data_IF_181586915498
#
_entry.id   IF_181586915498
#
_cell.length_a   1.000
_cell.length_b   1.000
_cell.length_c   1.000
_cell.angle_alpha   90.00
_cell.angle_beta   90.00
_cell.angle_gamma   90.00
#
_symmetry.space_group_name_H-M   'P 1'
#
loop_
_entity.id
_entity.type
_entity.pdbx_description
1 polymer ?
#
# COMPACT_ATOMS: atom_id res chain seq x y z
N UNK A 1 10.21 -31.66 -30.07
CA UNK A 1 10.09 -30.95 -28.95
C UNK A 1 10.88 -29.67 -29.14
N UNK A 2 10.49 -28.77 -29.25
CA UNK A 2 10.50 -27.36 -29.85
C UNK A 2 11.04 -26.87 -28.39
N UNK A 3 12.49 -26.34 -27.77
CA UNK A 3 13.06 -25.96 -26.89
C UNK A 3 12.03 -24.53 -26.34
N UNK A 4 11.50 -24.30 -25.66
CA UNK A 4 10.79 -23.00 -25.43
C UNK A 4 12.50 -21.75 -25.26
N UNK A 5 11.74 -20.81 -25.88
CA UNK A 5 11.91 -19.79 -26.16
C UNK A 5 11.86 -18.38 -24.98
N UNK A 6 12.67 -18.79 -24.01
CA UNK A 6 12.79 -17.79 -22.99
C UNK A 6 13.16 -16.46 -23.50
N UNK A 7 12.09 -15.20 -23.58
CA UNK A 7 12.60 -13.93 -23.78
C UNK A 7 12.79 -13.28 -22.54
N UNK A 8 13.92 -12.60 -22.16
CA UNK A 8 14.30 -12.21 -20.45
C UNK A 8 14.26 -11.02 -21.19
N UNK A 9 13.32 -10.12 -20.78
CA UNK A 9 13.24 -8.64 -20.66
C UNK A 9 14.10 -8.23 -19.45
N UNK A 10 14.90 -7.36 -19.63
CA UNK A 10 15.47 -6.30 -18.23
C UNK A 10 14.04 -5.70 -17.59
N UNK A 11 13.65 -6.08 -16.37
CA UNK A 11 12.32 -6.33 -15.53
C UNK A 11 12.74 -4.61 -14.77
N UNK A 12 13.73 -3.97 -15.07
CA UNK A 12 13.78 -3.09 -14.03
C UNK A 12 13.02 -1.56 -14.29
N UNK A 13 12.77 -0.90 -13.52
CA UNK A 13 11.92 -0.06 -13.56
C UNK A 13 12.53 1.24 -13.34
N UNK A 14 13.09 2.02 -13.78
CA UNK A 14 14.45 2.96 -13.49
C UNK A 14 13.48 4.36 -13.11
N UNK A 15 12.08 4.40 -13.78
CA UNK A 15 11.23 5.37 -13.54
C UNK A 15 10.56 5.31 -11.74
N UNK A 16 10.91 4.37 -11.60
CA UNK A 16 10.44 4.35 -9.96
C UNK A 16 11.43 4.52 -8.87
N UNK A 17 10.94 5.59 -8.37
CA UNK A 17 11.51 6.23 -6.84
C UNK A 17 11.43 5.05 -5.72
N UNK A 18 12.16 4.80 -5.15
CA UNK A 18 11.91 3.23 -4.05
C UNK A 18 12.46 4.45 -3.07
N UNK A 19 11.79 4.65 -1.66
CA UNK A 19 12.10 5.27 -0.79
C UNK A 19 11.67 4.77 0.82
N UNK A 20 12.71 4.31 1.80
CA UNK A 20 11.79 3.86 2.51
C UNK A 20 11.50 5.02 4.12
N UNK A 21 10.47 5.44 4.34
CA UNK A 21 10.58 6.70 5.66
C UNK A 21 10.25 6.20 6.77
N UNK A 22 11.31 5.86 8.23
CA UNK A 22 10.80 5.92 8.91
C UNK A 22 9.56 6.52 9.66
N UNK A 23 8.68 6.33 10.53
CA UNK A 23 7.46 6.85 11.07
C UNK A 23 7.69 6.31 12.42
N UNK A 24 8.33 5.82 13.14
CA UNK A 24 8.79 5.40 14.44
C UNK A 24 8.53 6.99 15.24
N UNK A 25 7.73 6.41 16.26
CA UNK A 25 7.72 7.17 17.58
C UNK A 25 7.43 7.02 18.87
N UNK A 26 8.45 8.05 19.61
CA UNK A 26 7.93 7.71 21.08
C UNK A 26 7.04 8.26 21.89
N UNK A 27 5.46 8.30 21.09
CA UNK A 27 4.53 8.13 21.61
C UNK A 27 3.64 7.09 22.21
N UNK A 28 3.26 7.16 23.43
CA UNK A 28 2.12 6.46 24.35
C UNK A 28 1.17 5.73 23.90
N UNK A 29 0.31 6.05 23.51
CA UNK A 29 -0.70 5.76 22.88
C UNK A 29 -0.59 5.26 21.61
N UNK A 30 -1.58 4.64 21.06
CA UNK A 30 -1.95 4.34 19.17
C UNK A 30 -2.52 5.37 19.05
N UNK A 31 -3.68 5.98 19.35
CA UNK A 31 -3.86 7.28 18.68
C UNK A 31 -2.61 8.05 18.19
N UNK A 32 -1.53 8.35 19.08
CA UNK A 32 -0.78 9.15 18.62
C UNK A 32 0.13 8.81 17.93
N UNK A 33 0.43 7.61 17.76
CA UNK A 33 0.86 7.08 16.86
C UNK A 33 0.66 7.33 15.42
N UNK A 34 -0.26 6.71 15.39
CA UNK A 34 -1.25 7.04 14.36
C UNK A 34 -1.59 8.30 13.46
N UNK A 35 -1.56 9.35 14.28
CA UNK A 35 -1.73 11.02 14.20
C UNK A 35 -0.21 11.16 13.18
N UNK A 36 0.82 10.65 14.36
CA UNK A 36 1.87 10.94 13.69
C UNK A 36 2.25 10.76 12.26
N UNK A 37 1.66 9.03 12.07
CA UNK A 37 2.27 8.28 10.78
C UNK A 37 1.27 9.36 10.08
N UNK A 38 0.24 9.53 9.83
CA UNK A 38 -0.58 10.11 9.26
C UNK A 38 -0.46 11.64 9.11
N UNK A 39 0.58 12.45 9.66
CA UNK A 39 1.05 13.47 8.98
C UNK A 39 2.49 13.71 8.57
N UNK A 40 2.87 12.62 8.79
CA UNK A 40 3.87 11.89 7.48
C UNK A 40 3.34 11.65 6.11
N UNK A 41 2.61 11.01 6.10
CA UNK A 41 1.62 10.68 5.31
C UNK A 41 1.37 11.92 4.37
N UNK A 42 0.64 12.76 5.05
CA UNK A 42 0.22 14.07 4.35
C UNK A 42 1.16 15.11 3.72
N UNK A 43 2.84 14.77 4.21
CA UNK A 43 3.73 15.92 3.96
C UNK A 43 3.85 14.93 2.81
N UNK A 44 3.71 13.66 2.42
CA UNK A 44 4.41 12.72 1.32
C UNK A 44 3.41 13.55 -0.07
N UNK A 45 1.92 13.27 0.14
CA UNK A 45 1.07 13.76 -0.18
C UNK A 45 1.31 15.26 -1.06
N UNK A 46 1.40 15.80 -0.12
CA UNK A 46 2.05 17.19 -0.02
C UNK A 46 3.28 17.71 -1.06
N UNK A 47 4.38 16.82 -1.03
CA UNK A 47 5.50 16.76 -1.80
C UNK A 47 5.34 16.48 -2.95
N UNK A 48 5.07 14.93 -3.59
CA UNK A 48 5.01 14.19 -4.37
C UNK A 48 3.59 14.15 -5.32
N UNK A 49 2.68 14.31 -4.62
CA UNK A 49 1.42 14.97 -5.73
C UNK A 49 1.12 15.96 -6.30
N UNK A 50 1.36 15.81 -7.97
CA UNK A 50 1.16 17.35 -8.15
C UNK A 50 -0.73 17.14 -9.42
N UNK A 51 -0.72 16.23 -10.44
CA UNK A 51 -1.17 15.90 -11.43
C UNK A 51 -1.68 14.89 -11.30
N UNK A 52 -1.24 13.98 -11.01
CA UNK A 52 -1.55 12.32 -11.32
C UNK A 52 -2.09 11.73 -10.24
N UNK A 53 -2.39 10.50 -9.91
CA UNK A 53 -2.68 10.06 -9.10
C UNK A 53 -2.23 9.50 -7.57
N UNK A 54 -2.71 9.16 -6.26
CA UNK A 54 -1.97 8.90 -5.15
C UNK A 54 -3.06 7.61 -5.01
N UNK A 55 -1.89 6.35 -4.88
CA UNK A 55 -2.55 5.04 -3.93
C UNK A 55 -2.19 4.52 -2.90
N UNK A 56 -2.61 4.69 -1.46
CA UNK A 56 -2.31 4.11 -0.36
C UNK A 56 -2.31 2.87 -0.28
N UNK A 57 -1.68 2.15 -0.17
CA UNK A 57 -2.34 0.98 0.73
C UNK A 57 -1.54 0.74 1.92
N UNK A 58 -3.44 0.12 3.04
CA UNK A 58 -3.31 -0.50 3.93
C UNK A 58 -3.31 -1.73 4.81
N UNK A 59 -3.13 -2.15 5.17
CA UNK A 59 -3.55 -3.48 5.74
C UNK A 59 -4.84 -4.38 6.05
N UNK A 60 -5.27 -3.23 6.36
CA UNK A 60 -6.61 -3.85 7.57
C UNK A 60 -7.69 -2.65 6.50
N UNK A 61 -9.44 -3.00 6.57
CA UNK A 61 -10.30 -2.59 5.89
C UNK A 61 -10.61 -1.19 7.19
N UNK A 62 -10.01 -1.77 8.73
CA UNK A 62 -10.16 -0.80 9.21
C UNK A 62 -9.24 0.64 9.30
N UNK A 63 -8.51 0.06 8.79
CA UNK A 63 -7.09 1.16 8.16
C UNK A 63 -7.67 2.29 6.87
N UNK A 64 -8.24 1.21 6.34
CA UNK A 64 -8.56 2.16 5.10
C UNK A 64 -9.81 3.26 5.58
N UNK A 65 -10.58 2.86 6.21
CA UNK A 65 -11.69 3.55 6.73
C UNK A 65 -11.40 4.67 7.25
N UNK A 66 -10.53 4.29 8.64
CA UNK A 66 -9.99 5.28 9.57
C UNK A 66 -9.39 6.54 8.68
N UNK A 67 -8.57 6.08 7.31
CA UNK A 67 -7.82 6.97 7.04
C UNK A 67 -8.34 7.72 5.42
N UNK A 68 -9.50 6.96 5.21
CA UNK A 68 -10.83 7.94 4.44
C UNK A 68 -11.27 8.89 5.07
N UNK A 69 -11.46 8.54 6.04
CA UNK A 69 -12.18 9.75 7.17
C UNK A 69 -11.51 10.66 7.42
N UNK A 70 -10.09 10.78 7.81
CA UNK A 70 -9.24 11.83 8.11
C UNK A 70 -8.79 12.57 7.07
N UNK A 71 -8.23 11.31 5.96
CA UNK A 71 -7.73 12.38 4.81
C UNK A 71 -9.06 12.86 4.08
N UNK A 72 -10.34 12.46 4.11
CA UNK A 72 -11.21 13.64 3.45
C UNK A 72 -11.86 15.10 4.23
N UNK A 73 -11.60 15.16 5.05
CA UNK A 73 -11.45 16.39 6.15
C UNK A 73 -10.34 17.03 5.54
N UNK A 74 -9.31 16.50 5.30
CA UNK A 74 -7.87 17.36 4.66
C UNK A 74 -7.74 17.77 3.58
N UNK A 75 -8.57 16.45 2.41
CA UNK A 75 -8.34 16.75 0.91
C UNK A 75 -9.92 16.76 0.17
N UNK A 76 -10.74 17.91 1.17
CA UNK A 76 -12.20 17.35 0.59
C UNK A 76 -12.63 16.93 -1.11
N UNK A 77 -13.75 16.35 -1.17
CA UNK A 77 -13.77 15.86 -2.86
C UNK A 77 -12.46 15.00 -3.59
N UNK A 78 -11.53 14.92 -2.79
CA UNK A 78 -10.41 14.17 -3.63
C UNK A 78 -10.07 12.41 -3.12
N UNK A 79 -10.52 12.76 -2.12
CA UNK A 79 -10.29 10.89 -1.11
C UNK A 79 -11.31 10.20 -1.76
N UNK A 80 -11.33 8.89 -2.19
CA UNK A 80 -11.48 7.69 -2.38
C UNK A 80 -11.24 6.41 -1.39
N UNK A 81 -12.15 5.22 -1.35
CA UNK A 81 -11.31 4.12 -0.35
C UNK A 81 -11.98 2.59 -1.71
N UNK A 82 -11.31 1.93 -1.63
CA UNK A 82 -11.52 0.76 -2.24
C UNK A 82 -11.06 -0.71 -1.08
N UNK A 83 -12.32 -1.50 -0.79
CA UNK A 83 -12.09 -2.54 0.08
C UNK A 83 -13.01 -3.73 0.26
N UNK A 84 -13.17 -5.03 0.21
CA UNK A 84 -13.84 -6.06 -0.23
C UNK A 84 -14.85 -5.75 0.65
N UNK A 85 -15.01 -4.91 1.91
CA UNK A 85 -16.30 -5.03 2.93
C UNK A 85 -17.06 -3.56 2.63
N UNK A 86 -16.77 -3.28 1.18
CA UNK A 86 -17.94 -1.99 0.79
C UNK A 86 -19.36 -2.50 0.52
N UNK A 87 -20.28 -1.92 0.60
CA UNK A 87 -21.43 -2.74 0.82
C UNK A 87 -22.60 -1.31 0.30
N UNK A 88 -23.25 -0.79 -0.47
CA UNK A 88 -23.41 -2.14 -1.85
C UNK A 88 -22.36 -2.10 -2.42
N UNK A 89 -22.13 -3.04 -3.46
CA UNK A 89 -21.20 -3.65 -4.48
C UNK A 89 -21.48 -2.64 -5.79
N UNK A 90 -22.79 -1.74 -5.77
CA UNK A 90 -22.76 -0.58 -6.54
C UNK A 90 -21.87 0.64 -6.27
N UNK A 91 -21.99 0.62 -5.04
CA UNK A 91 -21.50 1.87 -4.62
C UNK A 91 -19.69 1.48 -4.22
N UNK A 92 -19.32 0.45 -3.97
CA UNK A 92 -17.68 0.14 -4.24
C UNK A 92 -17.23 0.41 -5.87
N UNK A 93 -18.15 0.03 -6.92
CA UNK A 93 -17.82 0.25 -8.29
C UNK A 93 -17.75 1.63 -8.74
N UNK A 94 -18.52 2.76 -7.96
CA UNK A 94 -19.16 4.03 -8.11
C UNK A 94 -17.82 4.80 -7.70
N UNK A 95 -16.88 4.40 -6.46
CA UNK A 95 -15.88 4.64 -5.62
C UNK A 95 -14.52 4.31 -6.65
N UNK A 96 -14.30 3.44 -7.29
CA UNK A 96 -13.31 2.67 -7.92
C UNK A 96 -13.25 3.61 -9.43
N UNK A 97 -14.91 3.81 -10.15
CA UNK A 97 -15.09 4.64 -11.70
C UNK A 97 -14.70 5.95 -10.85
N UNK A 98 -14.95 6.79 -9.83
CA UNK A 98 -14.46 8.22 -9.72
C UNK A 98 -13.13 8.20 -9.72
N UNK A 99 -12.23 7.11 -8.96
CA UNK A 99 -10.97 7.31 -9.02
C UNK A 99 -10.34 6.78 -10.60
N UNK A 100 -10.75 6.06 -11.19
CA UNK A 100 -10.77 5.59 -12.61
C UNK A 100 -10.82 7.07 -13.86
N UNK A 101 -11.44 7.98 -13.38
CA UNK A 101 -11.91 9.01 -14.28
C UNK A 101 -11.35 9.85 -13.64
N UNK A 102 -10.36 9.89 -12.50
CA UNK A 102 -9.62 11.41 -11.91
C UNK A 102 -10.63 12.38 -11.48
N UNK A 103 -11.53 12.27 -11.27
CA UNK A 103 -12.70 12.86 -10.52
C UNK A 103 -12.23 13.03 -8.88
N UNK A 104 -11.52 11.92 -7.96
CA UNK A 104 -10.62 11.62 -7.18
C UNK A 104 -9.45 10.98 -7.36
N UNK A 105 -8.10 11.55 -6.74
CA UNK A 105 -6.97 11.37 -7.06
C UNK A 105 -6.63 10.82 -5.91
N UNK A 106 -7.21 10.73 -4.84
CA UNK A 106 -6.07 9.77 -3.65
C UNK A 106 -7.34 8.78 -3.41
N UNK A 107 -6.76 7.44 -3.84
CA UNK A 107 -7.65 5.98 -3.51
C UNK A 107 -6.50 5.80 -2.09
N UNK A 108 -7.33 5.08 -1.39
CA UNK A 108 -7.01 4.01 -0.23
C UNK A 108 -7.78 2.66 -0.58
N UNK A 109 -6.35 2.18 0.00
CA UNK A 109 -6.89 0.55 -0.36
C UNK A 109 -6.36 -0.65 0.62
N UNK A 110 -6.84 -1.80 0.35
CA UNK A 110 -6.09 -2.94 0.95
C UNK A 110 -5.42 -3.50 -0.39
N UNK A 111 -4.79 -4.43 -0.11
CA UNK A 111 -3.93 -5.46 -0.87
C UNK A 111 -5.33 -6.16 -2.13
N UNK A 112 -6.48 -5.94 -1.94
CA UNK A 112 -7.97 -6.16 -2.51
C UNK A 112 -7.83 -5.51 -3.94
N UNK A 113 -7.17 -4.14 -3.96
CA UNK A 113 -7.21 -3.10 -4.88
C UNK A 113 -6.15 -4.00 -6.12
N UNK A 114 -4.96 -4.66 -5.76
CA UNK A 114 -4.01 -4.59 -6.61
C UNK A 114 -4.31 -6.17 -7.71
N UNK A 115 -5.23 -6.38 -8.26
CA UNK A 115 -6.06 -7.30 -8.95
C UNK A 115 -6.67 -6.97 -9.99
N UNK A 116 -6.00 -6.89 -11.56
CA UNK A 116 -6.54 -6.66 -12.59
C UNK A 116 -7.70 -4.98 -12.88
N UNK A 117 -6.85 -4.49 -11.80
CA UNK A 117 -7.38 -2.87 -12.22
C UNK A 117 -6.18 -2.57 -12.55
N UNK A 118 -6.52 -1.53 -13.92
CA UNK A 118 -5.36 -0.42 -14.46
C UNK A 118 -5.86 0.87 -14.16
N UNK A 119 -4.61 1.61 -13.61
CA UNK A 119 -5.39 2.50 -13.57
C UNK A 119 -3.50 3.28 -13.73
N UNK A 120 -4.58 4.50 -14.73
CA UNK A 120 -2.88 5.36 -15.43
C UNK A 120 -2.54 6.62 -14.58
N UNK A 121 -0.92 6.72 -14.97
CA UNK A 121 -1.10 8.30 -13.83
C UNK A 121 -0.57 8.08 -12.52
N UNK A 122 -0.51 7.02 -12.08
CA UNK A 122 -0.18 6.68 -10.51
C UNK A 122 1.32 7.13 -9.97
N UNK A 123 1.40 8.47 -9.69
CA UNK A 123 2.67 9.47 -9.27
C UNK A 123 3.32 8.99 -7.96
N UNK A 124 2.34 8.60 -7.27
CA UNK A 124 2.91 8.16 -5.45
C UNK A 124 1.95 7.11 -5.37
N UNK A 125 2.98 6.17 -4.89
CA UNK A 125 2.30 4.70 -4.27
C UNK A 125 3.13 4.84 -2.54
N UNK A 126 1.89 4.74 -1.97
CA UNK A 126 2.17 4.99 -0.18
C UNK A 126 2.16 3.85 0.15
N UNK A 127 2.73 2.62 0.81
CA UNK A 127 2.38 1.31 1.98
C UNK A 127 2.36 2.28 2.88
N UNK A 128 1.20 2.42 3.85
CA UNK A 128 0.58 3.35 5.07
C UNK A 128 1.31 2.13 6.72
N UNK A 129 0.99 1.06 5.94
CA UNK A 129 1.50 -0.11 6.74
C UNK A 129 2.85 -1.60 5.47
N UNK A 130 3.11 -1.94 6.90
CA UNK A 130 4.21 -3.13 5.79
C UNK A 130 3.42 -4.15 5.22
N UNK A 131 3.76 -4.25 3.79
CA UNK A 131 3.30 -5.48 3.22
C UNK A 131 3.48 -6.29 3.93
N UNK A 132 2.27 -7.39 3.37
CA UNK A 132 2.40 -8.87 3.84
C UNK A 132 4.09 -9.87 3.18
N UNK A 133 3.83 -9.33 2.42
CA UNK A 133 4.98 -9.85 1.49
C UNK A 133 5.49 -9.12 0.66
N UNK A 134 6.87 -9.98 0.02
CA UNK A 134 7.49 -9.04 -0.62
C UNK A 134 7.09 -9.01 -2.48
N UNK A 135 6.06 -10.00 -2.41
CA UNK A 135 5.79 -10.31 -3.90
C UNK A 135 4.22 -9.02 -3.71
N UNK A 136 3.51 -8.88 -2.82
CA UNK A 136 2.70 -8.26 -2.75
C UNK A 136 3.14 -6.71 -2.90
N UNK A 137 4.29 -6.34 -2.31
CA UNK A 137 5.26 -5.24 -2.32
C UNK A 137 5.16 -4.65 -3.63
N UNK A 138 6.36 -5.91 -4.39
CA UNK A 138 6.15 -5.43 -6.01
C UNK A 138 4.77 -4.91 -7.19
N UNK A 139 3.96 -6.17 -6.47
CA UNK A 139 3.31 -6.11 -7.27
C UNK A 139 2.15 -4.32 -6.99
N UNK A 140 2.41 -3.94 -6.13
CA UNK A 140 1.50 -2.69 -5.69
C UNK A 140 2.31 -1.61 -6.08
N UNK A 141 3.74 -1.48 -5.69
CA UNK A 141 4.63 -0.66 -6.59
C UNK A 141 4.77 -0.88 -8.54
N UNK A 142 4.34 -1.56 -8.39
CA UNK A 142 4.30 -2.18 -10.11
C UNK A 142 3.22 -0.96 -10.71
N UNK A 143 2.19 -0.48 -9.95
CA UNK A 143 0.63 0.50 -10.44
C UNK A 143 1.57 1.89 -10.18
N UNK A 144 2.74 1.80 -10.02
CA UNK A 144 2.94 3.41 -10.32
C UNK A 144 3.88 4.10 -11.40
N UNK A 145 3.92 4.62 -12.29
CA UNK A 145 4.72 5.07 -13.57
C UNK A 145 4.09 4.46 -14.55
N UNK A 146 3.50 3.62 -15.20
CA UNK A 146 2.92 2.92 -16.15
C UNK A 146 3.35 3.80 -17.44
N UNK A 147 3.15 4.89 -17.26
CA UNK A 147 3.39 5.74 -18.24
C UNK A 147 5.02 6.08 -18.21
N UNK A 148 5.60 5.86 -17.78
CA UNK A 148 7.05 5.89 -18.03
C UNK A 148 7.65 6.91 -17.07
N UNK A 149 6.52 7.62 -16.53
CA UNK A 149 7.04 9.29 -15.94
C UNK A 149 7.56 8.76 -14.43
N UNK A 150 8.15 9.76 -14.17
CA UNK A 150 9.03 9.01 -12.11
C UNK A 150 7.97 9.06 -11.52
N UNK A 151 7.71 7.94 -10.69
CA UNK A 151 6.59 7.85 -9.82
C UNK A 151 7.45 7.73 -8.64
N UNK A 152 7.16 7.91 -7.37
CA UNK A 152 7.46 7.76 -6.31
C UNK A 152 6.46 6.31 -5.40
N UNK A 153 7.29 5.46 -4.91
CA UNK A 153 7.19 4.19 -3.78
C UNK A 153 7.47 4.39 -2.56
N UNK A 154 6.66 4.95 -1.48
CA UNK A 154 7.37 5.31 -0.44
C UNK A 154 6.73 4.09 0.54
N UNK A 155 7.75 3.70 1.57
CA UNK A 155 7.02 2.95 2.52
C UNK A 155 7.03 2.91 3.97
N UNK A 156 6.58 3.26 4.24
CA UNK A 156 6.23 4.03 6.04
C UNK A 156 6.29 2.87 6.92
N UNK A 157 7.64 2.78 7.62
CA UNK A 157 7.37 1.71 8.78
C UNK A 157 7.93 2.09 9.90
N UNK A 158 7.70 1.40 11.37
CA UNK A 158 7.71 1.59 12.26
C UNK A 158 8.47 0.84 13.36
N UNK A 159 9.23 0.91 13.88
CA UNK A 159 10.32 -0.05 14.42
C UNK A 159 9.48 -0.26 16.02
N UNK A 160 8.87 0.28 16.35
CA UNK A 160 8.10 0.33 17.86
C UNK A 160 7.14 -1.37 17.28
N UNK A 161 6.92 -1.85 16.06
CA UNK A 161 6.31 -2.75 16.28
C UNK A 161 4.74 -2.88 15.92
N UNK A 162 4.57 -1.91 15.58
CA UNK A 162 2.82 -1.78 15.08
C UNK A 162 2.24 -2.20 14.14
N UNK A 163 3.16 -2.58 13.05
CA UNK A 163 2.88 -3.40 11.66
C UNK A 163 3.63 -5.15 11.91
N UNK A 164 4.19 -5.06 12.70
CA UNK A 164 4.36 -6.16 13.47
C UNK A 164 2.97 -7.12 14.31
N UNK A 165 2.85 -6.55 15.09
CA UNK A 165 1.30 -6.74 15.56
C UNK A 165 0.38 -6.90 15.02
N UNK A 166 0.40 -6.30 13.40
CA UNK A 166 -0.71 -6.59 12.91
C UNK A 166 -0.34 -8.00 11.50
N UNK A 167 0.83 -8.27 11.58
CA UNK A 167 1.54 -9.06 10.62
C UNK A 167 1.02 -10.12 11.59
N UNK A 168 1.09 -10.35 12.88
CA UNK A 168 1.29 -11.35 14.08
C UNK A 168 -0.10 -11.82 14.18
N UNK A 169 -1.19 -10.61 13.75
CA UNK A 169 -2.55 -11.31 13.35
C UNK A 169 -3.05 -11.96 12.73
N UNK A 170 -2.52 -11.80 11.46
CA UNK A 170 -2.60 -12.50 10.18
C UNK A 170 -2.04 -14.26 10.20
N UNK A 171 -0.73 -14.18 10.83
CA UNK A 171 -0.35 -15.62 11.60
C UNK A 171 -1.04 -16.40 12.53
N UNK A 172 -1.59 -15.75 13.34
CA UNK A 172 -3.16 -16.08 13.76
C UNK A 172 -3.67 -16.84 13.32
N UNK A 173 -4.48 -16.03 12.51
CA UNK A 173 -5.86 -16.39 11.60
C UNK A 173 -4.99 -17.68 10.76
N UNK A 174 -4.15 -17.59 10.07
CA UNK A 174 -3.77 -18.90 9.31
C UNK A 174 -3.17 -20.00 9.72
N UNK A 175 -2.57 -19.84 11.23
CA UNK A 175 -3.00 -21.12 12.02
C UNK A 175 -4.17 -22.02 12.36
N UNK A 176 -4.81 -21.00 12.46
CA UNK A 176 -6.77 -21.99 12.80
C UNK A 176 -6.81 -22.42 11.48
N UNK A 177 -6.21 -22.14 10.34
CA UNK A 177 -6.85 -22.70 8.95
C UNK A 177 -5.93 -23.68 8.35
N UNK A 178 -4.46 -23.39 8.67
CA UNK A 178 -3.56 -24.59 8.20
C UNK A 178 -2.28 -24.36 8.77
N UNK A 179 -1.31 -25.14 9.25
CA UNK A 179 -0.24 -25.13 9.91
C UNK A 179 0.97 -24.60 8.65
N UNK A 180 1.02 -25.01 7.20
CA UNK A 180 1.09 -24.31 5.96
C UNK A 180 1.44 -22.95 5.76
N UNK A 181 -0.11 -22.51 5.72
CA UNK A 181 -0.64 -21.39 5.90
C UNK A 181 0.35 -20.18 6.29
N UNK A 182 0.50 -20.82 7.98
CA UNK A 182 1.06 -19.84 8.64
C UNK A 182 2.59 -19.86 8.53
N UNK A 183 2.92 -21.23 8.19
CA UNK A 183 4.51 -20.92 7.43
C UNK A 183 4.94 -19.94 6.54
N UNK A 184 3.92 -19.97 5.78
CA UNK A 184 4.34 -19.25 4.59
C UNK A 184 4.15 -17.70 4.61
N UNK A 185 3.31 -17.60 5.91
CA UNK A 185 3.13 -15.94 5.74
C UNK A 185 4.13 -15.42 6.98
N UNK A 186 4.69 -16.45 7.88
CA UNK A 186 5.89 -16.02 8.62
C UNK A 186 7.14 -16.07 7.74
N UNK A 187 7.50 -16.70 6.39
CA UNK A 187 8.45 -16.43 5.66
C UNK A 187 8.48 -15.12 5.00
N UNK A 188 7.30 -14.83 4.25
CA UNK A 188 7.33 -13.71 3.37
C UNK A 188 7.54 -12.48 4.43
N UNK A 189 6.80 -12.60 5.92
CA UNK A 189 7.12 -11.18 6.60
C UNK A 189 8.31 -10.96 7.17
N UNK A 190 9.66 -11.71 7.28
CA UNK A 190 11.09 -12.23 7.14
C UNK A 190 11.30 -11.56 6.35
N UNK A 191 11.11 -11.79 5.03
CA UNK A 191 11.65 -11.31 3.75
C UNK A 191 11.31 -9.65 3.36
N UNK A 192 9.95 -9.55 4.25
CA UNK A 192 9.52 -7.76 4.39
C UNK A 192 10.64 -6.72 5.24
N UNK A 193 10.51 -7.85 6.34
CA UNK A 193 11.21 -7.33 7.88
C UNK A 193 12.98 -6.98 7.12
N UNK A 194 13.59 -7.94 6.77
CA UNK A 194 14.78 -7.67 6.17
C UNK A 194 15.11 -6.92 5.10
N UNK A 195 14.34 -6.56 4.26
CA UNK A 195 13.94 -5.43 3.12
C UNK A 195 13.74 -4.02 3.83
N UNK A 196 13.47 -3.85 5.05
CA UNK A 196 12.56 -2.96 5.54
C UNK A 196 13.91 -1.99 6.76
N UNK A 197 14.78 -3.46 7.29
CA UNK A 197 15.73 -2.72 7.88
C UNK A 197 17.13 -3.07 7.61
N UNK A 198 17.15 -3.38 6.36
CA UNK A 198 18.59 -3.47 5.64
C UNK A 198 18.86 -2.70 5.03
N UNK A 199 20.45 -2.39 6.03
CA UNK A 199 21.50 -1.00 5.90
C UNK A 199 21.56 -0.60 4.18
N UNK A 200 21.39 -0.05 3.36
CA UNK A 200 21.52 0.79 2.07
C UNK A 200 22.67 1.38 2.11
#
# INVERSE_FOLDING_TARGET
>A
MDKPVILCSDLRRDNLILLKKDVTCNKKTLEERLEFRIKKLCKLIDKYHKDGSVLIFAQTTTYVDALYNILGEIYPGDVTRYHSRIKPERRKKQLLFDFLQGKRKIMIATSAFSMGIDVPDIELVVHFNAPISMTDYIQQIGRAGRDWRKAHCVLLYDQNGDDDAISNSFIKKAKKQSAKAAKTIKSNLNQVHNFIYSDN
#
